data_IF_305178508130
#
_entry.id   IF_305178508130
#
_cell.length_a   1.000
_cell.length_b   1.000
_cell.length_c   1.000
_cell.angle_alpha   90.00
_cell.angle_beta   90.00
_cell.angle_gamma   90.00
#
_symmetry.space_group_name_H-M   'P 1'
#
loop_
_entity.id
_entity.type
_entity.pdbx_description
1 polymer ?
#
# COMPACT_ATOMS: atom_id res chain seq x y z
N UNK A 1 10.77 -8.88 -28.30
CA UNK A 1 9.58 -7.98 -27.79
C UNK A 1 10.26 -7.49 -26.35
N UNK A 2 10.46 -6.11 -26.64
CA UNK A 2 11.11 -5.25 -25.43
C UNK A 2 10.17 -4.73 -24.45
N UNK A 3 9.80 -5.49 -23.55
CA UNK A 3 8.83 -5.13 -22.47
C UNK A 3 9.63 -3.63 -21.74
N UNK A 4 8.62 -2.76 -21.20
CA UNK A 4 9.19 -1.32 -20.70
C UNK A 4 9.99 -1.68 -19.76
N UNK A 5 11.58 -1.14 -19.52
CA UNK A 5 12.54 -1.10 -19.02
C UNK A 5 12.21 0.08 -18.30
N UNK A 6 11.30 -0.52 -16.43
CA UNK A 6 11.44 0.48 -15.44
C UNK A 6 12.94 1.14 -15.03
N UNK A 7 12.77 2.60 -15.35
CA UNK A 7 13.98 2.77 -15.20
C UNK A 7 14.45 3.18 -13.84
N UNK A 8 15.26 2.83 -12.99
CA UNK A 8 15.70 2.80 -12.32
C UNK A 8 16.21 3.92 -11.43
N UNK A 9 15.59 4.75 -11.17
CA UNK A 9 15.47 6.13 -10.56
C UNK A 9 14.34 6.01 -9.67
N UNK A 10 14.72 6.29 -7.91
CA UNK A 10 13.85 6.91 -7.12
C UNK A 10 12.99 5.38 -6.87
N UNK A 11 13.13 4.50 -5.74
CA UNK A 11 12.24 3.21 -5.51
C UNK A 11 10.52 3.91 -5.60
N UNK A 12 9.78 3.36 -6.01
CA UNK A 12 8.09 3.40 -6.25
C UNK A 12 7.70 3.72 -5.00
N UNK A 13 7.23 4.70 -4.42
CA UNK A 13 6.05 4.03 -3.55
C UNK A 13 5.18 3.15 -4.06
N UNK A 14 5.25 2.30 -3.41
CA UNK A 14 4.09 0.80 -3.67
C UNK A 14 3.78 0.98 -2.31
N UNK A 15 2.45 0.29 -2.70
CA UNK A 15 1.42 -0.41 -1.33
C UNK A 15 0.93 -1.59 -1.87
N UNK A 16 1.65 -2.45 -1.31
CA UNK A 16 1.16 -3.98 -1.39
C UNK A 16 -0.05 -4.47 -0.57
N UNK A 17 -1.13 -5.23 -0.51
CA UNK A 17 -2.19 -5.89 0.27
C UNK A 17 -3.18 -6.86 -0.86
N UNK A 18 -3.83 -8.14 -0.01
CA UNK A 18 -4.27 -8.52 -0.80
C UNK A 18 -5.74 -7.77 -0.73
N UNK A 19 -6.55 -8.35 -1.60
CA UNK A 19 -7.74 -7.49 -1.84
C UNK A 19 -9.07 -7.29 -0.83
N UNK A 20 -8.56 -7.96 -0.08
CA UNK A 20 -9.35 -8.58 1.35
C UNK A 20 -8.98 -6.88 2.08
N UNK A 21 -7.91 -6.77 2.44
CA UNK A 21 -6.85 -6.13 2.89
C UNK A 21 -6.99 -4.62 3.05
N UNK A 22 -7.35 -4.76 1.34
CA UNK A 22 -7.67 -3.02 0.81
C UNK A 22 -9.36 -2.63 1.32
N UNK A 23 -10.08 -3.60 1.08
CA UNK A 23 -11.62 -3.71 1.22
C UNK A 23 -11.65 -3.25 3.19
N UNK A 24 -10.99 -4.13 3.67
CA UNK A 24 -10.83 -3.70 4.99
C UNK A 24 -10.45 -2.22 5.65
N UNK A 25 -9.44 -1.58 4.86
CA UNK A 25 -8.88 -0.58 5.21
C UNK A 25 -9.83 0.56 4.98
N UNK A 26 -10.72 0.49 3.03
CA UNK A 26 -11.44 1.24 2.81
C UNK A 26 -12.46 1.28 3.69
N UNK A 27 -12.99 0.58 4.76
CA UNK A 27 -14.32 0.20 4.83
C UNK A 27 -13.84 0.93 6.50
N UNK A 28 -12.98 0.82 7.50
CA UNK A 28 -12.23 0.82 8.54
C UNK A 28 -12.68 0.30 9.58
N UNK A 29 -12.44 -1.40 8.92
CA UNK A 29 -12.46 -2.26 9.81
C UNK A 29 -11.26 -2.63 10.13
N UNK A 30 -10.43 -2.16 9.42
CA UNK A 30 -8.92 -2.69 9.58
C UNK A 30 -8.18 -1.24 9.42
N UNK A 31 -7.22 -0.88 10.92
CA UNK A 31 -5.91 0.28 10.78
C UNK A 31 -5.45 -0.44 10.29
N UNK A 32 -4.70 0.51 9.54
CA UNK A 32 -3.19 1.19 8.59
C UNK A 32 -1.91 0.70 9.67
N UNK A 33 -1.77 0.79 10.59
CA UNK A 33 -0.85 0.63 11.25
C UNK A 33 -1.10 -1.05 11.78
N UNK A 34 -2.26 -1.51 11.95
CA UNK A 34 -2.35 -2.83 12.25
C UNK A 34 -2.27 -3.45 11.27
N UNK A 35 -2.34 -3.80 10.04
CA UNK A 35 -1.96 -4.07 8.68
C UNK A 35 -0.61 -3.59 8.78
N UNK A 36 0.09 -2.91 8.29
CA UNK A 36 1.84 -3.16 8.50
C UNK A 36 2.01 -3.83 10.05
N UNK A 37 1.84 -3.66 11.27
CA UNK A 37 2.58 -4.47 11.96
C UNK A 37 1.72 -6.22 12.28
N UNK A 38 1.15 -6.25 11.73
CA UNK A 38 0.50 -7.53 11.60
C UNK A 38 1.45 -8.36 10.18
N UNK A 39 2.07 -7.86 8.91
CA UNK A 39 2.23 -8.05 7.71
C UNK A 39 1.61 -8.56 6.78
N UNK A 40 0.11 -7.54 7.05
CA UNK A 40 -1.20 -8.07 5.79
C UNK A 40 -0.83 -7.12 4.85
N UNK A 41 -0.26 -6.01 5.28
CA UNK A 41 0.32 -4.68 4.28
C UNK A 41 1.67 -4.54 3.96
N UNK A 42 2.39 -3.94 3.04
CA UNK A 42 3.84 -3.58 2.48
C UNK A 42 3.60 -2.60 2.00
N UNK A 43 4.17 -1.58 2.54
CA UNK A 43 4.63 0.01 1.96
C UNK A 43 6.18 0.03 1.85
N UNK A 44 6.44 0.65 0.63
CA UNK A 44 7.68 0.38 0.56
C UNK A 44 7.72 1.86 -0.29
N UNK A 45 8.38 2.47 -0.07
CA UNK A 45 8.99 3.88 -0.03
C UNK A 45 8.62 5.27 0.37
N UNK A 46 9.37 6.73 0.37
CA UNK A 46 8.79 7.77 1.22
C UNK A 46 7.50 8.27 1.12
N UNK A 47 6.47 8.03 0.22
CA UNK A 47 5.45 8.28 -0.10
C UNK A 47 4.39 7.07 -0.09
N UNK A 48 4.93 5.89 0.59
CA UNK A 48 3.76 4.88 0.49
C UNK A 48 3.04 5.03 1.80
N UNK A 49 3.24 5.74 2.82
CA UNK A 49 2.21 6.35 4.03
C UNK A 49 1.31 6.88 3.60
N UNK A 50 -0.17 5.72 2.72
CA UNK A 50 -1.02 6.71 2.33
C UNK A 50 -2.48 6.43 3.57
N UNK A 51 -1.90 6.08 4.57
CA UNK A 51 -2.79 6.31 5.90
C UNK A 51 -3.86 7.18 5.79
N UNK A 52 -3.52 8.22 5.77
CA UNK A 52 -4.11 9.51 5.93
C UNK A 52 -5.30 9.29 5.03
N UNK A 53 -6.22 8.39 3.75
CA UNK A 53 -6.57 8.42 2.97
C UNK A 53 -7.94 7.35 3.49
N UNK A 54 -7.41 6.56 4.66
CA UNK A 54 -8.35 5.90 5.18
C UNK A 54 -8.68 6.31 6.42
N UNK A 55 -10.09 5.98 6.49
CA UNK A 55 -11.41 5.22 6.02
C UNK A 55 -11.19 5.98 4.81
N UNK A 56 -12.23 5.52 3.63
CA UNK A 56 -12.76 6.11 2.22
C UNK A 56 -13.50 7.42 2.45
N UNK A 57 -14.38 7.57 3.54
CA UNK A 57 -15.76 8.43 3.60
C UNK A 57 -15.51 9.43 5.04
#
# INVERSE_FOLDING_TARGET
>A
MAGPRHTRGTPPSVVEASAFVWCALALGVLGWADALGSAQLSASGERSDISRYFPLF
#
